data_IF_746097200104
#
_entry.id   IF_746097200104
#
_cell.length_a   1.000
_cell.length_b   1.000
_cell.length_c   1.000
_cell.angle_alpha   90.00
_cell.angle_beta   90.00
_cell.angle_gamma   90.00
#
_symmetry.space_group_name_H-M   'P 1'
#
loop_
_entity.id
_entity.type
_entity.pdbx_description
1 polymer ?
#
# COMPACT_ATOMS: atom_id res chain seq x y z
N UNK A 1 7.06 16.31 7.59
CA UNK A 1 7.62 15.45 7.99
C UNK A 1 7.43 13.92 6.70
N UNK A 2 7.97 13.38 5.80
CA UNK A 2 7.60 12.24 5.03
C UNK A 2 7.27 10.75 5.57
N UNK A 3 6.17 9.86 5.33
CA UNK A 3 6.91 8.45 5.28
C UNK A 3 8.05 8.60 4.17
N UNK A 4 9.55 7.73 4.97
CA UNK A 4 10.32 7.89 3.65
C UNK A 4 10.56 6.22 3.27
N UNK A 5 10.93 5.88 2.42
CA UNK A 5 11.55 4.97 1.87
C UNK A 5 12.44 4.13 2.76
N UNK A 6 11.90 2.49 3.08
CA UNK A 6 12.90 1.80 4.41
C UNK A 6 11.95 1.31 5.23
N UNK A 7 10.90 3.05 5.47
CA UNK A 7 10.05 2.50 6.83
C UNK A 7 9.73 1.72 6.78
N UNK A 8 9.03 0.60 7.62
CA UNK A 8 8.61 -0.56 8.01
C UNK A 8 7.21 0.01 8.64
N UNK A 9 6.12 -0.94 7.67
CA UNK A 9 4.42 -1.05 8.10
C UNK A 9 4.51 -2.36 8.14
N UNK A 10 3.24 -2.03 9.08
CA UNK A 10 2.52 -3.59 9.04
C UNK A 10 1.26 -3.10 8.41
N UNK A 11 0.60 -4.45 7.55
CA UNK A 11 -0.67 -4.51 6.78
C UNK A 11 -1.10 -5.10 7.56
N UNK A 12 -2.48 -5.15 8.17
CA UNK A 12 -3.58 -6.30 8.18
C UNK A 12 -4.51 -6.09 7.34
N UNK A 13 -4.35 -7.31 6.43
CA UNK A 13 -5.36 -7.73 5.48
C UNK A 13 -6.27 -8.58 5.77
N UNK A 14 -7.31 -7.92 5.47
CA UNK A 14 -8.70 -8.27 5.38
C UNK A 14 -10.04 -8.75 4.28
N UNK A 15 -10.01 -9.45 4.06
CA UNK A 15 -10.76 -10.42 2.95
C UNK A 15 -11.82 -11.31 3.51
N UNK A 16 -13.02 -10.92 3.61
CA UNK A 16 -13.49 -11.85 4.72
C UNK A 16 -14.18 -12.80 4.17
N UNK A 17 -13.79 -13.62 2.71
CA UNK A 17 -14.07 -14.98 2.31
C UNK A 17 -13.05 -15.72 1.95
N UNK A 18 -11.61 -14.66 1.51
CA UNK A 18 -10.30 -15.42 1.03
C UNK A 18 -8.97 -15.68 2.06
N UNK A 19 -9.11 -14.45 2.75
CA UNK A 19 -7.60 -14.04 3.27
C UNK A 19 -7.80 -13.05 4.54
N UNK A 20 -7.24 -13.80 5.72
CA UNK A 20 -6.86 -12.74 7.06
C UNK A 20 -5.81 -12.94 7.36
N UNK A 21 -4.63 -11.46 7.30
CA UNK A 21 -3.66 -12.38 7.78
C UNK A 21 -2.62 -10.63 7.69
N UNK A 22 -1.62 -10.77 8.37
CA UNK A 22 -0.80 -9.37 8.97
C UNK A 22 0.67 -9.65 8.45
N UNK A 23 0.69 -8.75 7.77
CA UNK A 23 2.23 -8.51 6.79
C UNK A 23 3.07 -7.48 7.11
N UNK A 24 4.73 -7.81 7.25
CA UNK A 24 5.41 -7.05 7.39
C UNK A 24 5.74 -6.83 5.95
N UNK A 25 6.05 -5.03 5.70
CA UNK A 25 6.51 -4.36 4.35
C UNK A 25 7.30 -2.98 4.23
N UNK A 26 7.70 -3.19 3.72
CA UNK A 26 8.95 -1.90 3.88
C UNK A 26 8.57 -1.16 2.48
N UNK A 27 8.23 0.24 2.93
CA UNK A 27 8.00 1.51 1.97
C UNK A 27 8.65 1.56 1.11
N UNK A 28 8.40 1.12 -0.31
CA UNK A 28 9.74 1.88 -1.43
C UNK A 28 9.03 3.15 -2.22
N UNK A 29 8.52 3.58 -2.76
CA UNK A 29 7.90 4.76 -2.61
C UNK A 29 6.53 5.30 -1.83
N UNK A 30 6.63 6.61 -2.09
CA UNK A 30 5.15 7.26 -1.92
C UNK A 30 5.06 8.27 -3.06
N UNK A 31 3.87 7.81 -3.95
CA UNK A 31 2.94 8.91 -4.73
C UNK A 31 2.34 9.91 -4.02
N UNK A 32 2.40 10.60 -3.82
CA UNK A 32 2.26 11.92 -3.09
C UNK A 32 2.09 13.36 -4.02
N UNK A 33 1.06 13.15 -5.01
CA UNK A 33 0.37 14.78 -5.54
C UNK A 33 1.29 14.87 -6.94
N UNK A 34 2.31 14.00 -7.12
CA UNK A 34 3.24 14.40 -8.22
C UNK A 34 2.76 13.95 -9.73
N UNK A 35 1.53 13.57 -9.97
CA UNK A 35 0.94 12.91 -10.54
C UNK A 35 -0.73 13.90 -10.89
N UNK A 36 -0.90 14.54 -10.47
CA UNK A 36 -2.35 15.07 -10.05
C UNK A 36 -3.44 14.20 -9.52
N UNK A 37 -2.51 12.95 -8.50
CA UNK A 37 -3.33 12.23 -7.97
C UNK A 37 -4.70 12.82 -6.74
N UNK A 38 -5.65 12.44 -6.36
CA UNK A 38 -6.51 13.22 -5.60
C UNK A 38 -6.07 12.56 -4.30
N UNK A 39 -5.17 11.57 -4.06
CA UNK A 39 -5.13 10.61 -3.17
C UNK A 39 -4.24 9.69 -3.00
N UNK A 40 -3.17 9.85 -2.14
CA UNK A 40 -1.99 9.28 -1.55
C UNK A 40 -1.81 7.84 -1.98
N UNK A 41 -1.06 7.46 -2.78
CA UNK A 41 -0.66 5.62 -2.40
C UNK A 41 0.95 5.32 -1.84
N UNK A 42 0.67 4.39 -1.21
CA UNK A 42 2.27 4.55 -1.01
C UNK A 42 2.30 2.80 -1.71
N UNK A 43 3.37 2.35 -2.26
CA UNK A 43 4.01 1.36 -2.30
C UNK A 43 4.96 0.32 -1.46
N UNK A 44 4.55 -0.43 -1.17
CA UNK A 44 5.17 -1.32 0.00
C UNK A 44 5.95 -2.67 -0.79
N UNK A 45 6.61 -2.91 0.04
CA UNK A 45 7.73 -4.60 -0.76
C UNK A 45 6.99 -5.31 0.32
N UNK A 46 6.71 -6.12 0.26
CA UNK A 46 6.43 -7.46 1.27
C UNK A 46 7.61 -8.40 1.92
N UNK A 47 7.49 -8.59 3.29
CA UNK A 47 8.97 -9.68 3.50
C UNK A 47 8.34 -10.99 3.11
N UNK A 48 7.21 -11.08 2.88
CA UNK A 48 6.64 -12.50 2.84
C UNK A 48 5.73 -12.09 1.47
N UNK A 49 6.17 -13.28 0.56
CA UNK A 49 4.85 -12.70 -0.23
C UNK A 49 3.62 -13.37 -0.45
N UNK A 50 2.14 -12.21 -1.12
CA UNK A 50 1.07 -12.56 -0.60
C UNK A 50 0.52 -13.32 -1.59
N UNK A 51 -0.07 -14.92 -1.25
CA UNK A 51 -0.97 -15.53 -2.65
C UNK A 51 -2.22 -15.29 -2.09
N UNK A 52 -3.02 -14.62 -3.25
CA UNK A 52 -4.46 -14.27 -3.00
C UNK A 52 -5.05 -14.32 -4.88
N UNK A 53 -5.73 -14.74 -4.73
CA UNK A 53 -6.64 -15.24 -6.13
C UNK A 53 -5.91 -15.79 -7.24
N UNK A 54 -5.25 -16.88 -6.56
CA UNK A 54 -4.10 -17.78 -7.57
C UNK A 54 -2.89 -17.13 -7.69
N UNK A 55 -2.59 -15.88 -7.42
CA UNK A 55 -1.39 -15.06 -7.76
C UNK A 55 -0.21 -14.69 -6.77
N UNK A 56 0.69 -14.82 -6.82
CA UNK A 56 1.70 -14.12 -5.51
C UNK A 56 1.83 -12.84 -6.28
N UNK A 57 1.96 -12.34 -4.78
CA UNK A 57 2.52 -10.89 -4.80
C UNK A 57 3.66 -10.94 -4.43
N UNK A 58 4.53 -9.81 -4.32
CA UNK A 58 5.93 -9.38 -3.50
C UNK A 58 5.56 -7.83 -3.27
N UNK A 59 4.47 -7.25 -3.89
CA UNK A 59 4.69 -5.41 -3.58
C UNK A 59 2.93 -5.62 -3.47
N UNK A 60 2.53 -4.57 -2.62
CA UNK A 60 0.70 -4.28 -2.33
C UNK A 60 1.20 -2.16 -2.94
N UNK A 61 0.28 -2.20 -3.52
CA UNK A 61 -0.05 -0.72 -3.24
C UNK A 61 -1.14 -0.48 -2.22
N UNK A 62 -0.49 0.30 -1.37
CA UNK A 62 -1.66 0.94 0.05
C UNK A 62 -2.19 2.22 -0.38
N UNK A 63 -3.61 2.84 -1.00
CA UNK A 63 -4.31 3.51 -0.98
C UNK A 63 -5.49 4.34 -0.26
N UNK A 64 -5.46 5.58 0.22
CA UNK A 64 -5.74 6.15 0.76
C UNK A 64 -7.66 6.28 0.69
N UNK A 65 -8.51 6.33 1.74
CA UNK A 65 -9.87 5.75 1.33
C UNK A 65 -10.63 7.08 0.81
N UNK A 66 -10.39 8.57 0.60
CA UNK A 66 -10.68 9.60 -0.57
C UNK A 66 -9.66 11.11 -0.23
N UNK A 67 -9.23 10.92 0.93
CA UNK A 67 -8.49 12.62 1.56
C UNK A 67 -6.87 12.02 1.32
N UNK A 68 -6.37 13.18 1.59
CA UNK A 68 -5.14 13.33 1.50
C UNK A 68 -4.48 13.00 2.66
N UNK A 69 -3.52 12.54 3.28
CA UNK A 69 -3.22 12.41 4.66
C UNK A 69 -2.72 11.42 5.30
N UNK A 70 -3.01 10.26 4.39
CA UNK A 70 -2.72 8.94 5.27
C UNK A 70 -1.08 8.61 5.24
N UNK A 71 -0.25 9.88 4.71
CA UNK A 71 1.14 9.34 5.04
C UNK A 71 1.63 10.33 6.15
N UNK A 72 1.08 11.23 6.29
CA UNK A 72 0.98 12.07 7.94
C UNK A 72 0.57 11.19 9.02
N UNK A 73 -0.84 10.42 8.99
CA UNK A 73 -1.05 9.51 9.74
C UNK A 73 -0.30 8.48 10.53
N UNK A 74 -0.16 8.10 9.05
CA UNK A 74 0.97 6.70 9.60
C UNK A 74 2.50 7.11 10.20
N UNK A 75 2.78 8.28 9.90
CA UNK A 75 3.84 9.04 10.47
C UNK A 75 3.84 9.38 11.93
N UNK A 76 2.40 9.68 12.21
CA UNK A 76 1.99 9.97 13.60
C UNK A 76 2.21 8.52 14.36
N UNK A 77 1.95 7.38 13.89
CA UNK A 77 1.66 6.23 14.24
C UNK A 77 0.15 5.70 14.63
N UNK A 78 -0.27 6.37 13.68
CA UNK A 78 -2.29 6.10 13.58
C UNK A 78 -2.23 4.82 12.61
N UNK A 79 -3.18 3.97 12.76
CA UNK A 79 -4.16 3.09 12.03
C UNK A 79 -4.75 3.75 10.96
N UNK A 80 -4.48 3.61 9.77
CA UNK A 80 -5.38 4.21 8.62
C UNK A 80 -6.35 3.04 8.17
N UNK A 81 -7.15 3.19 7.68
CA UNK A 81 -8.46 1.87 6.88
C UNK A 81 -7.91 2.33 5.62
N UNK A 82 -7.60 2.06 4.60
CA UNK A 82 -7.03 1.95 3.28
C UNK A 82 -7.21 0.45 2.59
N UNK A 83 -7.49 1.14 1.34
CA UNK A 83 -7.28 -0.08 0.27
C UNK A 83 -5.79 -0.85 -0.15
N UNK A 84 -5.42 -2.04 -0.42
CA UNK A 84 -4.52 -2.89 -0.33
C UNK A 84 -5.10 -3.04 -2.15
N UNK A 85 -3.96 -2.83 -3.11
CA UNK A 85 -3.73 -3.90 -4.28
C UNK A 85 -2.70 -4.16 -5.04
N UNK A 86 -2.67 -5.79 -5.67
CA UNK A 86 -1.43 -6.50 -5.53
C UNK A 86 -0.78 -5.62 -6.81
N UNK A 87 0.79 -5.37 -6.34
CA UNK A 87 1.16 -4.75 -7.48
C UNK A 87 2.28 -5.69 -8.19
N UNK A 88 2.55 -5.99 -9.16
CA UNK A 88 3.60 -6.65 -10.22
C UNK A 88 5.11 -5.99 -10.15
N UNK A 89 5.87 -6.59 -10.12
CA UNK A 89 7.05 -5.92 -9.83
C UNK A 89 7.70 -4.88 -11.20
N UNK A 90 7.15 -4.82 -12.41
CA UNK A 90 7.12 -4.07 -13.83
C UNK A 90 6.24 -2.75 -13.94
N UNK A 91 5.11 -2.99 -12.33
CA UNK A 91 4.58 -1.89 -12.11
C UNK A 91 5.16 -0.71 -11.29
N UNK A 92 6.05 -1.11 -10.60
CA UNK A 92 7.08 -0.61 -9.35
C UNK A 92 8.48 0.07 -10.37
N UNK A 93 8.94 -0.49 -11.44
CA UNK A 93 9.28 0.11 -12.20
C UNK A 93 9.06 1.34 -13.27
N UNK A 94 8.21 1.66 -13.44
CA UNK A 94 7.83 2.82 -14.50
C UNK A 94 7.61 4.45 -13.34
N UNK A 95 8.62 4.82 -13.91
CA UNK A 95 8.17 6.06 -13.61
C UNK A 95 6.81 6.85 -14.62
N UNK A 96 5.91 6.20 -14.93
CA UNK A 96 4.80 6.56 -15.39
C UNK A 96 3.66 6.49 -14.58
N UNK A 97 2.79 7.38 -14.44
CA UNK A 97 1.69 7.51 -13.69
C UNK A 97 0.81 6.33 -14.05
N UNK A 98 0.73 4.90 -14.02
CA UNK A 98 0.36 4.06 -14.53
C UNK A 98 -1.70 3.54 -13.98
N UNK A 99 -2.31 4.73 -14.55
CA UNK A 99 -3.62 4.26 -15.11
C UNK A 99 -4.26 3.42 -13.80
N UNK A 100 -3.94 3.94 -12.64
CA UNK A 100 -4.94 3.28 -11.03
C UNK A 100 -6.67 2.91 -11.90
N UNK A 101 -6.86 3.70 -13.01
CA UNK A 101 -8.25 2.65 -13.37
C UNK A 101 -7.97 0.98 -13.75
N UNK A 102 -6.75 0.42 -14.05
CA UNK A 102 -6.71 -0.88 -14.30
C UNK A 102 -7.14 -1.69 -12.65
N UNK A 103 -6.66 -0.99 -11.34
CA UNK A 103 -6.77 -1.68 -10.31
C UNK A 103 -8.12 -1.81 -9.63
N UNK A 104 -9.08 -2.57 -10.54
CA UNK A 104 -10.32 -2.97 -9.35
C UNK A 104 -9.92 -4.31 -8.68
N UNK A 105 -10.43 -4.49 -7.90
CA UNK A 105 -10.53 -5.51 -7.13
C UNK A 105 -9.27 -4.94 -6.02
N UNK A 106 -10.16 -5.08 -4.86
CA UNK A 106 -9.14 -4.47 -3.63
C UNK A 106 -8.94 -5.31 -2.35
N UNK A 107 -8.30 -5.08 -1.43
CA UNK A 107 -7.96 -5.87 -0.28
C UNK A 107 -8.02 -4.82 0.85
N UNK A 108 -9.24 -4.89 1.83
CA UNK A 108 -9.52 -4.15 3.07
C UNK A 108 -8.02 -4.18 4.01
N UNK A 109 -7.51 -2.93 3.89
CA UNK A 109 -6.24 -3.22 4.50
C UNK A 109 -6.15 -1.66 5.98
N UNK A 110 -5.88 -2.48 6.77
CA UNK A 110 -5.44 -1.49 8.07
C UNK A 110 -3.98 -1.34 8.06
N UNK A 111 -3.67 -0.23 7.88
CA UNK A 111 -2.01 -0.17 7.81
C UNK A 111 -1.74 0.81 8.98
N UNK A 112 -0.50 0.15 9.53
CA UNK A 112 0.18 0.85 11.23
C UNK A 112 1.61 0.92 10.43
N UNK A 113 2.53 2.04 10.90
CA UNK A 113 3.78 2.38 10.73
C UNK A 113 4.29 2.00 11.64
N UNK A 114 5.31 1.52 11.72
CA UNK A 114 6.45 0.69 12.82
C UNK A 114 8.04 1.54 12.95
N UNK A 115 8.06 3.03 13.25
CA UNK A 115 9.28 3.38 13.26
C UNK A 115 9.41 2.92 14.36
N UNK A 116 10.92 2.24 13.98
CA UNK A 116 12.21 1.96 14.49
C UNK A 116 13.13 2.79 14.87
#
# INVERSE_FOLDING_TARGET
MGLNPGTTLRLEISDPFELSQVLECEVISVDSFVSGASVETILVRLSNSLEWQGRRYDYIAVRGRQSPGIVDELVLGQTIECSGVGAGEALCTSTASQAFEGWRGGLAVRANARLT
#
